data_IF_445580664244
#
_entry.id   IF_445580664244
#
_cell.length_a   1.000
_cell.length_b   1.000
_cell.length_c   1.000
_cell.angle_alpha   90.00
_cell.angle_beta   90.00
_cell.angle_gamma   90.00
#
_symmetry.space_group_name_H-M   'P 1'
#
loop_
_entity.id
_entity.type
_entity.pdbx_description
1 polymer ?
#
# COMPACT_ATOMS: atom_id res chain seq x y z
N UNK A 1 -7.30 -1.28 13.14
CA UNK A 1 -6.29 -0.78 13.01
C UNK A 1 -4.99 -1.72 13.29
N UNK A 2 -5.03 -1.43 14.93
CA UNK A 2 -3.94 -2.04 15.65
C UNK A 2 -3.98 -3.92 15.52
N UNK A 3 -5.20 -4.55 15.55
CA UNK A 3 -5.28 -5.52 15.48
C UNK A 3 -5.38 -6.08 14.04
N UNK A 4 -5.99 -5.58 12.99
CA UNK A 4 -5.85 -5.71 11.74
C UNK A 4 -4.57 -5.81 11.01
N UNK A 5 -3.65 -5.11 11.39
CA UNK A 5 -2.82 -4.89 10.55
C UNK A 5 -1.33 -6.23 11.49
N UNK A 6 -1.68 -6.13 12.42
CA UNK A 6 -1.26 -7.98 12.94
C UNK A 6 -2.04 -9.07 12.40
N UNK A 7 -2.90 -9.18 12.35
CA UNK A 7 -3.71 -10.36 11.84
C UNK A 7 -3.21 -10.53 9.90
N UNK A 8 -2.53 -8.93 9.36
CA UNK A 8 -2.13 -9.13 8.15
C UNK A 8 -0.94 -9.41 8.11
N UNK A 9 -0.41 -9.58 8.85
CA UNK A 9 1.12 -9.92 9.24
C UNK A 9 1.29 -11.63 9.57
N UNK A 10 0.13 -11.78 10.61
CA UNK A 10 -0.03 -13.45 10.64
C UNK A 10 -0.39 -13.99 9.43
N UNK A 11 -0.91 -13.32 8.68
CA UNK A 11 -1.50 -14.10 7.50
C UNK A 11 -0.56 -14.25 6.25
N UNK A 12 0.56 -12.89 6.13
CA UNK A 12 1.42 -13.30 5.63
C UNK A 12 2.67 -14.41 5.97
N UNK A 13 2.88 -14.70 6.88
CA UNK A 13 3.98 -15.59 7.54
C UNK A 13 3.09 -16.59 7.49
N UNK A 14 1.88 -16.91 8.19
CA UNK A 14 1.10 -18.23 7.40
C UNK A 14 1.57 -18.79 6.49
N UNK A 15 1.10 -17.17 5.35
CA UNK A 15 1.49 -18.05 3.78
C UNK A 15 2.74 -18.65 3.35
N UNK A 16 3.68 -18.17 3.77
CA UNK A 16 4.98 -18.23 3.87
C UNK A 16 5.19 -19.67 4.93
N UNK A 17 4.81 -20.24 5.36
CA UNK A 17 4.73 -21.07 6.69
C UNK A 17 4.30 -22.13 5.74
N UNK A 18 3.15 -22.13 5.31
CA UNK A 18 2.36 -23.36 4.47
C UNK A 18 3.27 -23.67 3.35
N UNK A 19 3.88 -22.73 2.53
CA UNK A 19 4.76 -23.41 1.41
C UNK A 19 5.85 -24.18 1.52
N UNK A 20 6.34 -24.45 3.26
CA UNK A 20 7.50 -24.98 3.84
C UNK A 20 6.79 -26.56 4.55
N UNK A 21 5.62 -25.76 5.17
CA UNK A 21 4.86 -26.86 5.72
C UNK A 21 3.18 -27.22 5.42
N UNK A 22 3.34 -27.74 4.32
CA UNK A 22 1.46 -27.95 3.98
C UNK A 22 0.95 -28.65 5.07
N UNK A 23 1.73 -29.35 6.00
CA UNK A 23 0.38 -30.00 7.10
C UNK A 23 -0.43 -28.55 7.94
N UNK A 24 0.36 -27.59 7.91
CA UNK A 24 0.09 -26.82 9.10
C UNK A 24 -1.17 -25.35 7.98
N UNK A 25 -1.64 -25.77 7.15
CA UNK A 25 -2.29 -25.21 6.71
C UNK A 25 -3.72 -24.59 7.04
N UNK A 26 -3.86 -25.64 8.16
CA UNK A 26 -5.42 -24.76 8.96
C UNK A 26 -5.06 -23.37 9.33
N UNK A 27 -4.06 -23.47 9.91
CA UNK A 27 -3.36 -21.93 10.67
C UNK A 27 -3.81 -20.84 9.39
N UNK A 28 -3.72 -21.16 7.92
CA UNK A 28 -3.52 -20.48 6.84
C UNK A 28 -5.28 -19.75 6.77
N UNK A 29 -6.08 -21.08 6.94
CA UNK A 29 -7.67 -20.77 6.77
C UNK A 29 -8.12 -19.83 7.97
N UNK A 30 -7.42 -20.00 8.99
CA UNK A 30 -7.74 -19.49 10.75
C UNK A 30 -7.22 -17.79 10.33
N UNK A 31 -6.48 -17.40 10.23
CA UNK A 31 -5.55 -16.20 9.75
C UNK A 31 -6.10 -15.45 8.06
N UNK A 32 -6.32 -16.63 7.63
CA UNK A 32 -7.62 -15.85 6.21
C UNK A 32 -9.04 -15.44 6.86
N UNK A 33 -9.56 -16.36 7.63
CA UNK A 33 -11.15 -15.80 8.53
C UNK A 33 -10.59 -14.23 9.20
N UNK A 34 -9.62 -14.40 10.16
CA UNK A 34 -9.20 -13.47 10.91
C UNK A 34 -9.27 -11.53 9.92
N UNK A 35 -8.35 -12.12 8.55
CA UNK A 35 -8.09 -10.61 8.15
C UNK A 35 -9.04 -10.33 7.26
N UNK A 36 -10.43 -11.50 7.10
CA UNK A 36 -11.41 -11.13 6.08
C UNK A 36 -12.49 -10.60 6.91
N UNK A 37 -12.75 -11.02 8.43
CA UNK A 37 -13.35 -10.31 9.57
C UNK A 37 -12.89 -8.63 9.19
N UNK A 38 -11.56 -8.33 9.76
CA UNK A 38 -11.10 -7.25 9.80
C UNK A 38 -11.29 -6.46 8.25
N UNK A 39 -11.65 -6.98 7.43
CA UNK A 39 -11.09 -6.02 5.64
C UNK A 39 -12.66 -5.74 6.14
N UNK A 40 -13.55 -6.42 6.52
CA UNK A 40 -15.02 -5.75 6.33
C UNK A 40 -15.19 -4.57 7.27
N UNK A 41 -14.69 -5.37 8.58
CA UNK A 41 -14.58 -3.90 9.45
C UNK A 41 -14.29 -2.66 9.19
N UNK A 42 -13.38 -2.50 8.67
CA UNK A 42 -12.34 -1.76 7.53
C UNK A 42 -13.65 -0.97 6.84
N UNK A 43 -13.80 -1.40 5.83
CA UNK A 43 -14.60 -1.09 4.81
C UNK A 43 -16.35 -0.74 5.61
N UNK A 44 -17.02 -0.58 6.85
CA UNK A 44 -17.77 -0.65 7.50
C UNK A 44 -17.25 0.85 7.71
N UNK A 45 -16.12 0.76 8.17
CA UNK A 45 -15.90 2.50 9.05
C UNK A 45 -15.48 3.32 7.57
N UNK A 46 -15.20 2.81 6.69
CA UNK A 46 -14.73 3.81 5.72
C UNK A 46 -16.07 4.53 5.14
N UNK A 47 -16.82 3.79 4.78
CA UNK A 47 -18.41 4.17 4.67
C UNK A 47 -19.10 4.71 5.32
N UNK A 48 -19.03 4.87 6.89
CA UNK A 48 -19.39 5.59 7.83
C UNK A 48 -19.27 6.87 8.26
N UNK A 49 -18.53 7.71 6.78
CA UNK A 49 -18.47 9.15 7.02
C UNK A 49 -16.96 9.63 7.34
N UNK A 50 -16.24 10.97 7.20
CA UNK A 50 -15.14 11.29 6.94
C UNK A 50 -14.53 10.98 8.42
N UNK A 51 -14.91 11.75 9.53
CA UNK A 51 -14.09 11.62 10.82
C UNK A 51 -13.80 10.26 11.17
N UNK A 52 -14.66 9.39 11.00
CA UNK A 52 -14.37 7.53 11.17
C UNK A 52 -13.34 7.12 10.38
N UNK A 53 -13.15 7.55 9.08
CA UNK A 53 -12.60 7.03 7.90
C UNK A 53 -11.26 7.69 8.05
N UNK A 54 -11.07 9.27 8.25
CA UNK A 54 -9.54 9.87 8.41
C UNK A 54 -8.43 9.33 9.52
N UNK A 55 -9.78 9.04 10.82
CA UNK A 55 -9.41 8.10 11.84
C UNK A 55 -8.19 6.86 11.67
N UNK A 56 -8.98 6.03 10.92
CA UNK A 56 -8.37 4.67 10.40
C UNK A 56 -7.31 5.25 9.35
N UNK A 57 -7.46 5.67 8.38
CA UNK A 57 -6.37 6.10 7.62
C UNK A 57 -5.27 6.96 8.99
N UNK A 58 -5.37 7.31 9.70
CA UNK A 58 -3.76 8.03 10.40
C UNK A 58 -3.50 6.84 11.28
N UNK A 59 -4.44 5.64 11.77
CA UNK A 59 -4.14 4.76 13.01
C UNK A 59 -3.49 3.86 11.81
N UNK A 60 -3.52 3.66 10.61
CA UNK A 60 -3.03 2.62 9.48
C UNK A 60 -1.67 3.10 9.16
N UNK A 61 -1.74 4.55 8.99
CA UNK A 61 -0.32 5.07 8.32
C UNK A 61 0.70 5.30 9.69
N UNK A 62 0.14 5.61 10.92
CA UNK A 62 1.02 5.48 12.57
C UNK A 62 1.42 4.03 12.43
N UNK A 63 0.24 2.70 12.21
CA UNK A 63 0.96 1.37 12.37
C UNK A 63 1.94 1.26 10.99
N UNK A 64 1.99 1.18 10.16
CA UNK A 64 2.69 1.05 8.94
C UNK A 64 3.92 2.05 8.95
N UNK A 65 3.96 2.76 9.66
CA UNK A 65 5.65 3.37 10.16
C UNK A 65 6.32 2.53 11.11
N UNK A 66 5.59 1.66 11.95
CA UNK A 66 6.32 1.12 12.93
C UNK A 66 6.57 -0.53 12.53
N UNK A 67 5.66 -1.05 11.51
CA UNK A 67 5.45 -2.18 10.74
C UNK A 67 7.61 -2.42 10.46
N UNK A 68 8.10 -2.00 9.39
CA UNK A 68 9.46 -2.56 9.22
C UNK A 68 10.27 -3.26 10.59
N UNK A 69 10.43 -2.06 11.59
CA UNK A 69 11.33 -2.63 12.69
C UNK A 69 10.12 -3.93 13.34
N UNK A 70 9.38 -3.74 12.96
CA UNK A 70 8.42 -5.19 13.55
C UNK A 70 8.80 -6.51 12.99
N UNK A 71 8.84 -6.39 11.31
CA UNK A 71 9.23 -7.41 10.28
C UNK A 71 10.82 -8.11 10.91
N UNK A 72 11.68 -7.04 10.75
CA UNK A 72 13.04 -6.83 10.95
C UNK A 72 13.53 -7.77 12.12
N UNK A 73 12.30 -7.69 13.43
CA UNK A 73 12.51 -8.58 14.40
C UNK A 73 12.30 -9.90 14.37
N UNK A 74 11.08 -9.70 13.75
CA UNK A 74 10.83 -11.13 13.44
C UNK A 74 11.69 -12.36 12.15
N UNK A 75 12.33 -11.45 11.28
CA UNK A 75 13.48 -12.01 10.56
C UNK A 75 15.11 -12.11 11.12
N UNK A 76 15.32 -11.68 12.37
CA UNK A 76 16.48 -11.67 12.97
C UNK A 76 17.01 -12.58 13.03
N UNK A 77 16.24 -14.15 13.04
CA UNK A 77 17.01 -15.20 13.41
C UNK A 77 18.35 -15.32 12.13
N UNK A 78 19.46 -16.10 12.02
CA UNK A 78 20.45 -16.34 11.32
C UNK A 78 20.17 -17.21 9.86
N UNK A 79 18.95 -18.33 10.53
CA UNK A 79 18.44 -19.06 9.53
C UNK A 79 18.02 -18.32 8.14
N UNK A 80 17.17 -17.09 8.40
CA UNK A 80 16.83 -16.16 7.40
C UNK A 80 17.41 -15.28 7.33
N UNK A 81 18.68 -15.04 7.30
CA UNK A 81 19.88 -14.27 6.88
C UNK A 81 20.05 -13.65 5.48
N UNK A 82 20.04 -14.99 4.73
CA UNK A 82 20.05 -15.21 3.19
C UNK A 82 18.91 -14.50 2.33
N UNK A 83 17.59 -14.85 3.49
CA UNK A 83 16.42 -14.32 2.51
C UNK A 83 15.88 -12.75 3.33
N UNK A 84 16.20 -12.36 4.65
CA UNK A 84 16.22 -11.51 5.10
C UNK A 84 15.71 -10.25 4.45
N UNK A 85 16.54 -9.54 3.65
CA UNK A 85 16.22 -8.44 2.59
C UNK A 85 14.84 -8.67 1.79
N UNK A 86 14.65 -9.86 1.10
CA UNK A 86 14.19 -10.25 0.37
C UNK A 86 12.50 -10.22 0.67
N UNK A 87 12.63 -11.27 1.98
CA UNK A 87 11.36 -11.60 2.90
C UNK A 87 11.11 -10.12 2.83
N UNK A 88 11.60 -8.97 3.79
CA UNK A 88 11.30 -8.10 4.17
C UNK A 88 10.65 -6.75 3.78
N UNK A 89 10.68 -7.04 2.14
CA UNK A 89 10.34 -6.11 1.28
C UNK A 89 8.49 -6.79 0.56
N UNK A 90 8.62 -8.49 0.29
CA UNK A 90 7.39 -8.90 0.22
C UNK A 90 6.23 -8.41 1.01
N UNK A 91 7.06 -8.93 2.70
CA UNK A 91 5.80 -8.67 3.87
C UNK A 91 5.45 -7.23 3.50
N UNK A 92 6.53 -6.28 3.57
CA UNK A 92 5.70 -4.34 3.30
C UNK A 92 5.10 -4.55 2.52
N UNK A 93 5.38 -5.00 0.89
CA UNK A 93 4.68 -4.42 -0.18
C UNK A 93 3.46 -5.38 -0.31
N UNK A 94 2.84 -6.59 0.30
CA UNK A 94 1.73 -7.27 0.06
C UNK A 94 1.06 -6.20 1.21
N UNK A 95 1.53 -6.57 2.58
CA UNK A 95 0.64 -5.49 3.35
C UNK A 95 0.53 -3.73 3.14
N UNK A 96 1.49 -3.20 2.32
CA UNK A 96 0.98 -2.10 1.21
C UNK A 96 -0.61 -2.57 0.42
N UNK A 97 -0.01 -3.34 0.03
CA UNK A 97 -0.46 -3.38 -1.36
C UNK A 97 -2.66 -3.80 -0.82
N UNK A 98 -2.34 -4.65 0.32
CA UNK A 98 -3.51 -5.10 1.32
C UNK A 98 -4.10 -3.70 1.78
N UNK A 99 -3.76 -2.94 2.21
CA UNK A 99 -3.72 -1.73 3.02
C UNK A 99 -4.69 -0.50 2.52
N UNK A 100 -3.98 -0.46 0.77
CA UNK A 100 -4.85 0.38 -0.36
C UNK A 100 -5.38 -0.61 -0.99
N UNK A 101 -5.85 -1.60 -0.97
CA UNK A 101 -6.80 -2.37 -1.55
C UNK A 101 -8.25 -1.92 -0.92
N UNK A 102 -8.06 -2.12 0.64
CA UNK A 102 -9.32 -2.03 1.61
C UNK A 102 -9.50 -0.27 1.94
N UNK A 103 -8.57 0.73 1.17
CA UNK A 103 -8.91 2.57 0.84
C UNK A 103 -8.23 2.91 2.57
N UNK A 104 -7.63 2.27 3.11
CA UNK A 104 -6.35 2.58 4.44
C UNK A 104 -5.42 3.40 4.21
N UNK A 105 -4.90 3.15 2.94
CA UNK A 105 -3.50 4.08 2.20
C UNK A 105 -3.92 4.48 1.28
N UNK A 106 -3.86 6.14 0.67
CA UNK A 106 -3.62 6.78 -0.51
C UNK A 106 -2.52 5.78 -1.47
N UNK A 107 -3.27 5.64 -2.75
CA UNK A 107 -2.15 5.46 -4.25
C UNK A 107 -0.97 6.66 -3.96
N UNK A 108 0.32 6.50 -4.02
CA UNK A 108 0.87 7.20 -4.14
C UNK A 108 0.68 8.25 -5.55
N UNK A 109 0.75 9.29 -5.45
CA UNK A 109 0.37 9.82 -6.61
C UNK A 109 2.00 10.68 -7.64
N UNK A 110 1.95 9.35 -8.01
CA UNK A 110 3.62 9.08 -8.71
C UNK A 110 3.75 8.80 -10.09
N UNK A 111 2.93 8.63 -10.94
CA UNK A 111 2.85 8.52 -12.18
C UNK A 111 1.57 8.70 -13.04
N UNK A 112 1.35 10.18 -13.00
CA UNK A 112 0.32 10.76 -13.72
C UNK A 112 0.55 11.83 -14.98
N UNK A 113 0.65 11.11 -16.39
CA UNK A 113 0.96 12.24 -17.41
C UNK A 113 0.84 13.48 -17.13
N UNK A 114 1.79 13.72 -16.98
CA UNK A 114 2.64 15.34 -17.44
C UNK A 114 1.76 15.38 -19.00
N UNK A 115 1.44 16.66 -18.93
CA UNK A 115 0.64 17.20 -20.58
C UNK A 115 2.06 17.74 -21.21
N UNK A 116 2.22 16.82 -22.18
CA UNK A 116 2.88 17.52 -23.33
C UNK A 116 1.98 18.40 -23.92
N UNK A 117 2.41 19.91 -23.14
CA UNK A 117 2.20 21.02 -23.80
C UNK A 117 2.40 21.09 -25.25
N UNK A 118 1.58 21.20 -26.64
CA UNK A 118 1.72 21.15 -27.63
C UNK A 118 2.12 22.66 -28.22
N UNK A 119 3.63 22.78 -28.32
CA UNK A 119 3.93 24.10 -29.04
C UNK A 119 3.64 24.69 -30.44
N UNK A 120 2.73 24.82 -30.66
CA UNK A 120 1.87 25.45 -32.07
C UNK A 120 3.28 26.36 -32.64
N UNK A 121 3.97 26.03 -33.32
CA UNK A 121 4.85 26.70 -34.21
C UNK A 121 4.29 27.49 -35.12
N UNK A 122 3.85 28.82 -34.81
CA UNK A 122 3.86 29.69 -35.97
C UNK A 122 4.97 30.91 -35.89
N UNK A 123 5.36 31.35 -36.94
CA UNK A 123 6.48 32.07 -36.75
C UNK A 123 6.90 32.88 -38.21
N UNK A 124 6.08 33.44 -38.48
CA UNK A 124 6.59 34.91 -40.28
C UNK A 124 5.46 34.35 -40.83
N UNK A 125 5.27 35.13 -42.12
CA UNK A 125 5.82 36.38 -42.75
C UNK A 125 4.89 36.96 -43.44
N UNK A 126 4.20 38.33 -43.56
CA UNK A 126 5.46 39.74 -43.58
C UNK A 126 3.80 40.73 -43.20
N UNK A 127 4.72 41.96 -42.75
CA UNK A 127 4.88 42.99 -43.57
C UNK A 127 3.72 43.19 -44.16
N UNK A 128 3.46 45.12 -44.51
CA UNK A 128 2.98 46.20 -44.97
C UNK A 128 2.00 46.98 -44.11
N UNK A 129 1.81 47.93 -44.02
CA UNK A 129 2.57 48.95 -44.24
C UNK A 129 1.60 50.80 -43.62
N UNK A 130 2.28 51.80 -43.35
CA UNK A 130 1.97 53.14 -43.48
C UNK A 130 0.25 53.32 -43.43
N UNK A 131 0.23 54.18 -42.04
CA UNK A 131 -0.59 55.68 -42.38
C UNK A 131 -0.34 56.63 -41.61
N UNK A 132 -0.03 58.15 -41.83
CA UNK A 132 0.59 59.41 -41.43
C UNK A 132 -0.39 60.50 -41.91
N UNK A 133 -1.38 61.05 -41.47
CA UNK A 133 -1.82 62.34 -42.55
C UNK A 133 -3.48 62.02 -42.22
#
# INVERSE_FOLDING_TARGET
MHLYGYETLGLEFARLLVGLRPDLTSILKDEEVHVGFFEHEVRAILVHGEPAAEGARQAAQAWRRRLPRTVDRYLQDESLAPFRVELRRHILDVIDARFLAVGLLARPEGEGASPVKTAIGEAGVSHVHESHG
#
